data_IF_191267130892
#
_entry.id   IF_191267130892
#
_cell.length_a   1.000
_cell.length_b   1.000
_cell.length_c   1.000
_cell.angle_alpha   90.00
_cell.angle_beta   90.00
_cell.angle_gamma   90.00
#
_symmetry.space_group_name_H-M   'P 1'
#
loop_
_entity.id
_entity.type
_entity.pdbx_description
1 polymer ?
#
# COMPACT_ATOMS: atom_id res chain seq x y z
N UNK A 1 -22.48 27.22 -40.04
CA UNK A 1 -21.10 26.88 -40.03
C UNK A 1 -20.75 25.46 -39.55
N UNK A 2 -20.38 24.92 -40.91
CA UNK A 2 -20.28 23.53 -40.98
C UNK A 2 -19.02 23.09 -40.23
N UNK A 3 -19.53 21.63 -39.22
CA UNK A 3 -18.23 21.36 -38.33
C UNK A 3 -17.38 20.42 -38.91
N UNK A 4 -16.27 21.05 -38.51
CA UNK A 4 -14.56 20.08 -38.74
C UNK A 4 -15.06 18.80 -38.59
N UNK A 5 -14.40 18.12 -39.97
CA UNK A 5 -14.16 17.02 -39.51
C UNK A 5 -13.38 16.18 -38.10
N UNK A 6 -12.88 14.87 -37.80
CA UNK A 6 -11.83 14.48 -36.91
C UNK A 6 -10.62 15.05 -37.79
N UNK A 7 -10.28 14.58 -39.07
CA UNK A 7 -8.75 15.55 -40.05
C UNK A 7 -8.38 15.92 -39.48
N UNK A 8 -9.82 17.23 -40.00
CA UNK A 8 -9.26 18.51 -40.10
C UNK A 8 -8.59 19.24 -38.47
N UNK A 9 -9.55 18.80 -37.53
CA UNK A 9 -9.16 18.85 -36.29
C UNK A 9 -7.94 18.22 -35.79
N UNK A 10 -7.47 17.47 -36.28
CA UNK A 10 -6.26 16.65 -36.38
C UNK A 10 -5.05 17.30 -36.72
N UNK A 11 -4.84 17.93 -37.86
CA UNK A 11 -4.09 18.93 -38.28
C UNK A 11 -3.78 20.45 -38.22
N UNK A 12 -4.94 20.55 -37.53
CA UNK A 12 -4.68 21.62 -36.76
C UNK A 12 -3.83 21.98 -35.69
N UNK A 13 -3.91 20.93 -34.65
CA UNK A 13 -3.44 20.93 -33.43
C UNK A 13 -1.99 20.02 -34.26
N UNK A 14 -1.58 19.33 -35.14
CA UNK A 14 -0.69 19.40 -35.60
C UNK A 14 0.30 20.03 -36.26
N UNK A 15 -0.62 21.14 -36.64
CA UNK A 15 0.37 22.69 -37.18
C UNK A 15 0.76 23.57 -36.06
N UNK A 16 -0.40 23.38 -34.87
CA UNK A 16 -0.07 23.90 -33.62
C UNK A 16 1.31 23.33 -32.92
N UNK A 17 1.68 22.27 -33.21
CA UNK A 17 2.79 21.51 -32.78
C UNK A 17 4.25 21.85 -33.21
N UNK A 18 3.66 22.15 -34.56
CA UNK A 18 5.33 22.11 -35.44
C UNK A 18 5.62 23.59 -34.93
N UNK A 19 4.53 24.47 -34.95
CA UNK A 19 5.00 25.83 -34.97
C UNK A 19 5.76 26.12 -33.19
N UNK A 20 5.79 24.87 -32.46
CA UNK A 20 6.41 25.05 -30.86
C UNK A 20 8.20 24.60 -30.98
N UNK A 21 8.69 24.71 -32.46
CA UNK A 21 10.28 24.50 -32.79
C UNK A 21 10.66 23.06 -31.48
N UNK A 22 9.85 21.91 -31.00
CA UNK A 22 10.33 21.11 -30.08
C UNK A 22 10.44 19.70 -30.72
N UNK A 23 10.82 19.40 -31.79
CA UNK A 23 11.06 18.05 -32.52
C UNK A 23 12.17 17.90 -33.22
N UNK A 24 13.42 17.02 -33.12
CA UNK A 24 14.19 16.90 -33.20
C UNK A 24 14.18 16.07 -34.62
N UNK A 25 14.73 15.80 -36.08
CA UNK A 25 14.69 15.17 -37.00
C UNK A 25 14.31 13.57 -36.78
N UNK A 26 15.23 12.88 -35.97
CA UNK A 26 15.37 11.43 -35.16
C UNK A 26 13.81 11.20 -34.91
N UNK A 27 13.17 11.65 -34.27
CA UNK A 27 11.55 11.83 -33.71
C UNK A 27 10.90 11.91 -34.90
N UNK A 28 10.74 12.74 -35.62
CA UNK A 28 9.77 12.47 -37.01
C UNK A 28 9.52 11.27 -37.97
N UNK A 29 10.72 10.75 -37.60
CA UNK A 29 11.14 9.57 -38.88
C UNK A 29 10.78 8.05 -38.05
N UNK A 30 10.46 8.21 -36.79
CA UNK A 30 10.42 6.92 -35.78
C UNK A 30 8.68 7.04 -36.15
N UNK A 31 8.23 8.40 -36.14
CA UNK A 31 6.67 8.37 -36.10
C UNK A 31 6.07 7.96 -37.19
N UNK A 32 7.09 8.87 -38.66
CA UNK A 32 6.44 7.77 -39.57
C UNK A 32 6.54 6.76 -40.05
N UNK A 33 7.37 5.79 -39.39
CA UNK A 33 7.77 4.46 -39.28
C UNK A 33 6.33 3.70 -38.69
N UNK A 34 6.03 4.01 -37.31
CA UNK A 34 5.43 3.84 -36.83
C UNK A 34 3.33 4.02 -37.33
N UNK A 35 3.30 5.19 -38.26
CA UNK A 35 2.21 5.31 -38.90
C UNK A 35 2.01 4.47 -40.40
N UNK A 36 3.05 3.76 -40.71
CA UNK A 36 3.51 3.16 -42.00
C UNK A 36 3.10 1.38 -41.67
N UNK A 37 3.26 1.10 -40.11
CA UNK A 37 3.21 0.11 -40.17
C UNK A 37 2.19 -0.14 -39.68
N UNK A 38 1.14 0.11 -38.84
CA UNK A 38 -0.26 -0.21 -38.35
C UNK A 38 -1.61 0.40 -39.35
N UNK A 39 -1.88 0.11 -40.26
CA UNK A 39 -3.02 0.56 -41.00
C UNK A 39 -4.27 0.29 -40.54
N UNK A 40 -5.04 1.29 -40.36
CA UNK A 40 -6.29 1.29 -40.18
C UNK A 40 -6.88 0.87 -38.78
N UNK A 41 -6.74 1.52 -37.50
CA UNK A 41 -7.70 1.89 -36.76
C UNK A 41 -7.68 3.57 -35.72
N UNK A 42 -8.17 4.02 -36.00
CA UNK A 42 -8.56 5.27 -35.52
C UNK A 42 -8.25 5.21 -33.73
N UNK A 43 -9.32 4.16 -32.86
CA UNK A 43 -9.26 3.36 -31.76
C UNK A 43 -7.46 3.29 -30.82
N UNK A 44 -6.46 2.56 -31.45
CA UNK A 44 -5.00 2.17 -31.38
C UNK A 44 -4.24 3.39 -31.18
N UNK A 45 -4.32 4.61 -32.17
CA UNK A 45 -3.45 5.60 -32.03
C UNK A 45 -3.26 6.14 -30.96
N UNK A 46 -4.70 6.74 -30.65
CA UNK A 46 -5.01 7.61 -29.05
C UNK A 46 -4.58 7.23 -27.89
N UNK A 47 -4.03 5.70 -27.70
CA UNK A 47 -3.96 5.49 -26.86
C UNK A 47 -1.99 4.77 -26.75
N UNK A 48 -1.69 4.66 -27.48
CA UNK A 48 -0.45 4.49 -27.69
C UNK A 48 0.19 6.13 -27.52
N UNK A 49 -0.03 6.98 -28.17
CA UNK A 49 0.60 8.45 -28.00
C UNK A 49 0.88 9.16 -26.50
N UNK A 50 -0.07 8.96 -25.46
CA UNK A 50 0.00 9.39 -24.49
C UNK A 50 0.32 8.85 -23.32
N UNK A 51 0.73 7.53 -22.93
CA UNK A 51 1.11 7.08 -21.84
C UNK A 51 3.18 7.24 -21.63
N UNK A 52 3.44 7.66 -22.99
CA UNK A 52 5.15 7.89 -23.08
C UNK A 52 5.73 8.78 -22.64
N UNK A 53 4.85 9.91 -22.78
CA UNK A 53 5.23 11.38 -23.21
C UNK A 53 5.37 12.15 -21.60
N UNK A 54 4.88 11.80 -20.70
CA UNK A 54 4.19 12.81 -19.54
C UNK A 54 4.97 13.00 -18.26
N UNK A 55 5.80 11.75 -18.29
CA UNK A 55 6.59 11.57 -17.05
C UNK A 55 8.08 12.02 -17.28
N UNK A 56 8.52 12.98 -17.63
CA UNK A 56 9.97 13.30 -17.62
C UNK A 56 9.39 15.04 -17.05
N UNK A 57 10.19 15.12 -15.68
CA UNK A 57 10.81 16.75 -15.57
C UNK A 57 9.51 17.50 -14.72
N UNK A 58 9.91 17.56 -13.51
CA UNK A 58 9.36 18.22 -12.34
C UNK A 58 9.15 17.56 -10.92
N UNK A 59 9.04 18.03 -9.85
CA UNK A 59 8.98 17.88 -8.61
C UNK A 59 7.50 17.16 -8.21
N UNK A 60 7.39 16.15 -7.09
CA UNK A 60 6.42 15.10 -7.19
C UNK A 60 4.85 15.98 -7.05
N UNK A 61 5.30 17.61 -6.68
CA UNK A 61 3.55 18.28 -6.78
C UNK A 61 3.14 18.45 -7.98
N UNK A 62 4.24 19.06 -8.68
CA UNK A 62 4.18 19.24 -9.97
C UNK A 62 3.23 17.88 -10.75
N UNK A 63 4.33 16.75 -10.52
CA UNK A 63 3.35 15.50 -11.36
C UNK A 63 1.92 15.01 -10.75
N UNK A 64 1.91 15.71 -9.33
CA UNK A 64 0.77 15.20 -9.31
C UNK A 64 -0.77 16.51 -9.10
N UNK A 65 -0.32 17.48 -9.72
CA UNK A 65 -1.09 18.47 -10.65
C UNK A 65 -1.26 17.94 -12.34
N UNK A 66 -0.33 17.51 -12.71
CA UNK A 66 -0.05 17.00 -14.10
C UNK A 66 -1.00 15.90 -14.20
N UNK A 67 -1.19 14.79 -12.89
CA UNK A 67 -1.53 13.68 -12.92
C UNK A 67 -3.64 13.80 -12.86
N UNK A 68 -3.96 14.78 -11.46
CA UNK A 68 -5.18 15.20 -11.82
C UNK A 68 -5.93 16.24 -13.06
N UNK A 69 -5.17 16.92 -13.58
CA UNK A 69 -5.63 17.21 -15.06
C UNK A 69 -5.61 16.42 -16.15
N UNK A 70 -4.85 15.31 -15.84
CA UNK A 70 -5.09 13.97 -17.06
C UNK A 70 -6.93 13.42 -16.76
N UNK A 71 -6.80 13.21 -15.40
CA UNK A 71 -8.01 12.37 -14.47
C UNK A 71 -8.93 13.27 -15.26
N UNK A 72 -8.59 14.60 -14.74
CA UNK A 72 -10.09 15.43 -15.32
C UNK A 72 -9.62 15.88 -16.87
N UNK A 73 -9.17 15.46 -17.87
CA UNK A 73 -9.36 15.66 -18.92
C UNK A 73 -9.78 14.46 -19.49
N UNK A 74 -9.60 13.35 -19.07
CA UNK A 74 -10.01 11.92 -19.57
C UNK A 74 -11.94 11.88 -18.93
N UNK A 75 -12.17 12.19 -17.80
CA UNK A 75 -13.26 12.26 -17.85
C UNK A 75 -14.23 13.21 -18.34
N UNK A 76 -13.73 14.21 -18.89
CA UNK A 76 -14.45 15.34 -20.27
C UNK A 76 -14.72 14.54 -21.59
N UNK A 77 -13.17 13.33 -21.78
CA UNK A 77 -13.73 12.71 -23.50
C UNK A 77 -14.51 12.05 -23.14
N UNK A 78 -14.82 11.01 -21.84
CA UNK A 78 -16.04 9.76 -21.59
C UNK A 78 -16.97 9.88 -21.20
N UNK A 79 -17.20 11.29 -20.46
CA UNK A 79 -18.58 11.64 -20.34
C UNK A 79 -19.59 12.43 -21.75
N UNK A 80 -19.03 11.80 -22.85
CA UNK A 80 -19.36 12.79 -23.89
C UNK A 80 -19.56 14.39 -23.99
N UNK A 81 -18.82 15.28 -22.78
CA UNK A 81 -19.66 16.44 -22.32
C UNK A 81 -19.60 16.82 -23.97
N UNK A 82 -20.53 17.83 -24.73
CA UNK A 82 -20.29 18.45 -25.94
C UNK A 82 -20.11 19.91 -25.99
N UNK A 83 -20.76 20.28 -24.89
CA UNK A 83 -20.72 21.88 -24.81
C UNK A 83 -19.10 22.60 -23.85
N UNK A 84 -18.80 22.94 -24.54
CA UNK A 84 -17.59 24.35 -24.02
C UNK A 84 -17.64 24.80 -23.05
N UNK A 85 -19.11 25.59 -22.32
CA UNK A 85 -19.31 25.79 -21.51
C UNK A 85 -19.42 24.61 -20.39
N UNK A 86 -19.52 23.16 -20.09
CA UNK A 86 -19.38 22.61 -19.05
C UNK A 86 -17.83 22.49 -18.85
N UNK A 87 -16.97 22.53 -19.86
CA UNK A 87 -16.00 21.78 -19.90
C UNK A 87 -15.34 23.23 -19.10
N UNK A 88 -15.34 24.55 -19.64
CA UNK A 88 -15.27 26.33 -19.19
C UNK A 88 -15.25 26.39 -17.37
N UNK A 89 -16.55 25.65 -17.37
CA UNK A 89 -17.14 25.90 -15.63
C UNK A 89 -16.34 24.95 -15.06
N UNK A 90 -16.11 23.45 -15.33
CA UNK A 90 -15.14 23.08 -14.54
C UNK A 90 -13.23 23.28 -13.87
N UNK A 91 -13.08 24.23 -15.58
CA UNK A 91 -11.79 24.25 -15.39
C UNK A 91 -11.56 25.99 -14.68
N UNK A 92 -12.79 26.43 -14.74
CA UNK A 92 -12.83 27.73 -13.53
C UNK A 92 -12.81 27.26 -12.06
N UNK A 93 -13.96 26.28 -12.12
CA UNK A 93 -13.88 25.41 -10.46
C UNK A 93 -12.34 25.38 -9.99
N UNK A 94 -11.55 24.68 -10.87
CA UNK A 94 -10.15 24.17 -10.73
C UNK A 94 -9.02 25.29 -10.01
N UNK A 95 -9.34 26.47 -10.79
CA UNK A 95 -8.48 27.58 -10.87
C UNK A 95 -8.76 28.53 -9.56
N UNK A 96 -9.46 28.46 -8.79
CA UNK A 96 -9.87 29.34 -7.84
C UNK A 96 -9.47 28.32 -6.47
N UNK A 97 -8.52 27.32 -6.21
CA UNK A 97 -8.72 26.74 -4.61
C UNK A 97 -7.43 27.62 -4.07
N UNK A 98 -7.64 27.57 -3.06
CA UNK A 98 -6.90 27.43 -1.91
C UNK A 98 -6.53 26.35 -1.10
N UNK A 99 -5.59 25.98 -0.64
CA UNK A 99 -4.77 24.68 -0.26
C UNK A 99 -6.18 24.04 1.01
N UNK A 100 -6.24 23.15 0.54
CA UNK A 100 -6.98 22.08 1.94
C UNK A 100 -8.92 21.98 1.37
N UNK A 101 -8.74 22.54 0.36
CA UNK A 101 -10.61 21.77 0.24
C UNK A 101 -10.54 21.23 -0.76
N UNK A 102 -9.48 20.57 -2.37
CA UNK A 102 -9.69 19.98 -2.70
C UNK A 102 -9.84 18.59 -2.57
N UNK A 103 -8.98 17.91 -1.57
CA UNK A 103 -9.22 16.63 -0.87
C UNK A 103 -10.43 16.40 -0.49
N UNK A 104 -11.54 17.25 0.05
CA UNK A 104 -12.97 16.56 0.72
C UNK A 104 -13.69 17.28 -0.62
N UNK A 105 -13.39 17.75 -1.58
CA UNK A 105 -13.91 18.19 -3.06
C UNK A 105 -13.85 16.85 -4.26
N UNK A 106 -12.61 16.58 -3.89
CA UNK A 106 -12.58 14.93 -4.49
C UNK A 106 -13.32 13.75 -3.90
N UNK A 107 -13.60 14.00 -2.32
CA UNK A 107 -14.31 12.55 -1.81
C UNK A 107 -15.98 13.05 -2.50
N UNK A 108 -16.31 14.45 -2.43
CA UNK A 108 -17.32 15.02 -2.99
C UNK A 108 -18.16 14.59 -3.90
N UNK A 109 -17.17 14.33 -4.80
CA UNK A 109 -17.74 14.31 -6.39
C UNK A 109 -17.77 12.76 -6.52
N UNK A 110 -16.72 12.15 -5.68
CA UNK A 110 -16.12 10.68 -5.91
C UNK A 110 -18.17 10.31 -5.48
N UNK A 111 -18.60 10.79 -4.09
CA UNK A 111 -19.67 10.33 -2.96
C UNK A 111 -21.04 10.56 -4.55
N UNK A 112 -21.25 11.68 -5.21
CA UNK A 112 -21.73 11.92 -6.29
C UNK A 112 -22.31 11.22 -6.87
N UNK A 113 -20.92 10.97 -8.00
CA UNK A 113 -20.71 9.86 -8.82
C UNK A 113 -21.33 8.48 -8.51
N UNK A 114 -20.38 8.09 -7.41
CA UNK A 114 -21.40 6.78 -7.35
C UNK A 114 -22.91 6.67 -6.65
N UNK A 115 -23.25 7.89 -5.94
CA UNK A 115 -25.07 7.63 -6.02
C UNK A 115 -25.72 7.79 -7.87
N UNK A 116 -24.94 8.29 -8.82
CA UNK A 116 -25.67 8.42 -10.58
C UNK A 116 -25.10 7.11 -10.61
N UNK A 117 -24.15 6.33 -10.53
CA UNK A 117 -23.63 4.58 -10.98
C UNK A 117 -24.77 4.42 -10.83
N UNK A 118 -25.39 4.28 -9.51
CA UNK A 118 -26.60 3.53 -8.77
C UNK A 118 -28.13 3.33 -9.57
N UNK A 119 -28.01 4.72 -10.37
CA UNK A 119 -29.35 4.58 -10.87
C UNK A 119 -29.66 4.55 -12.37
N UNK A 120 -28.04 4.11 -12.81
CA UNK A 120 -28.00 3.58 -14.04
C UNK A 120 -27.96 1.88 -13.84
N UNK A 121 -28.77 1.56 -15.06
CA UNK A 121 -28.93 -0.17 -15.04
C UNK A 121 -27.50 -0.57 -15.70
N UNK A 122 -26.90 -0.10 -15.59
CA UNK A 122 -25.10 -1.14 -15.90
C UNK A 122 -24.44 -0.96 -15.10
N UNK A 123 -24.33 -2.60 -14.63
CA UNK A 123 -23.67 -3.45 -13.71
C UNK A 123 -22.34 -2.98 -13.60
N UNK A 124 -21.91 -2.80 -14.83
CA UNK A 124 -20.55 -3.10 -14.89
C UNK A 124 -19.22 -1.90 -14.74
N UNK A 125 -19.80 -0.79 -14.72
CA UNK A 125 -19.59 0.97 -13.69
C UNK A 125 -19.12 0.80 -12.75
N UNK A 126 -20.24 -0.03 -11.56
CA UNK A 126 -19.73 0.13 -10.76
C UNK A 126 -18.96 -0.78 -10.07
N UNK A 127 -18.06 -1.53 -11.02
CA UNK A 127 -16.96 -2.34 -10.07
C UNK A 127 -15.49 -2.03 -10.32
N UNK A 128 -15.41 -0.42 -11.33
CA UNK A 128 -14.11 -0.08 -11.78
C UNK A 128 -14.40 1.36 -10.44
N UNK A 129 -14.96 1.58 -9.58
CA UNK A 129 -15.07 2.97 -8.72
C UNK A 129 -14.53 2.11 -7.17
N UNK A 130 -14.06 1.15 -7.01
CA UNK A 130 -13.95 0.42 -6.01
C UNK A 130 -12.20 0.38 -5.60
N UNK A 131 -11.25 1.13 -7.17
CA UNK A 131 -10.41 1.05 -7.17
C UNK A 131 -9.97 2.66 -7.27
N UNK A 132 -9.92 2.96 -5.66
CA UNK A 132 -8.90 3.95 -5.09
C UNK A 132 -7.90 3.60 -5.65
N UNK A 133 -7.12 4.37 -6.42
CA UNK A 133 -5.83 4.29 -7.55
C UNK A 133 -4.96 3.31 -6.82
N UNK A 134 -4.84 1.76 -7.36
CA UNK A 134 -4.03 1.21 -6.49
C UNK A 134 -2.55 1.44 -7.57
N UNK A 135 -1.52 1.78 -6.47
CA UNK A 135 -0.53 2.16 -7.87
C UNK A 135 -0.07 0.65 -7.76
N UNK A 136 0.04 0.23 -8.96
CA UNK A 136 0.70 -0.91 -10.03
C UNK A 136 2.14 -0.80 -9.39
N UNK A 137 3.13 -1.12 -8.23
CA UNK A 137 4.47 -1.00 -8.08
C UNK A 137 4.55 -2.41 -8.22
N UNK A 138 5.19 -3.34 -9.11
CA UNK A 138 5.75 -3.97 -9.21
C UNK A 138 7.16 -4.44 -7.73
N UNK A 139 7.28 -5.15 -6.98
CA UNK A 139 7.90 -5.13 -5.97
C UNK A 139 9.38 -5.66 -6.17
N UNK A 140 10.13 -4.13 -5.76
CA UNK A 140 11.71 -4.55 -6.02
C UNK A 140 12.09 -4.74 -4.43
N UNK A 141 11.65 -6.31 -4.75
CA UNK A 141 11.81 -7.03 -2.85
C UNK A 141 13.13 -7.45 -2.76
N UNK A 142 13.91 -7.06 -2.29
CA UNK A 142 15.90 -7.48 -2.41
C UNK A 142 15.73 -8.20 -0.49
N UNK A 143 15.86 -9.41 -0.31
CA UNK A 143 16.03 -10.27 0.63
C UNK A 143 17.81 -10.31 0.42
N UNK A 144 18.71 -8.71 0.73
CA UNK A 144 20.02 -9.12 0.58
C UNK A 144 20.54 -9.07 1.62
N UNK A 145 20.69 -10.37 2.11
CA UNK A 145 21.48 -10.96 2.98
C UNK A 145 22.19 -11.80 2.68
N UNK A 146 23.92 -11.27 2.95
CA UNK A 146 25.22 -12.04 2.40
C UNK A 146 25.48 -13.81 2.86
N UNK A 147 23.90 -13.72 3.99
CA UNK A 147 24.16 -15.10 5.19
C UNK A 147 23.31 -15.94 4.79
N UNK A 148 22.14 -15.52 4.43
CA UNK A 148 21.01 -15.91 4.02
C UNK A 148 21.33 -17.67 3.05
N UNK A 149 21.12 -18.73 3.55
CA UNK A 149 21.21 -19.75 2.13
C UNK A 149 19.80 -19.75 1.11
N UNK A 150 19.91 -20.69 0.56
CA UNK A 150 18.60 -20.66 -0.35
C UNK A 150 17.16 -20.68 -0.16
N UNK A 151 17.22 -21.61 1.11
CA UNK A 151 15.54 -21.33 1.64
C UNK A 151 15.41 -20.93 2.31
N UNK A 152 16.76 -20.20 3.10
CA UNK A 152 16.06 -18.82 4.22
C UNK A 152 15.99 -17.66 3.69
N UNK A 153 16.57 -17.19 2.25
CA UNK A 153 16.09 -16.40 1.74
C UNK A 153 15.28 -16.02 0.73
N UNK A 154 14.55 -17.93 0.52
CA UNK A 154 12.89 -18.12 -0.09
C UNK A 154 12.17 -17.59 0.80
N UNK A 155 12.11 -18.42 1.95
CA UNK A 155 11.25 -18.04 3.12
C UNK A 155 11.22 -16.59 3.40
N UNK A 156 12.19 -15.19 3.68
CA UNK A 156 11.70 -14.37 3.69
C UNK A 156 11.45 -13.53 2.80
N UNK A 157 11.73 -13.86 1.81
CA UNK A 157 10.94 -13.43 0.06
C UNK A 157 9.57 -13.91 0.13
N UNK A 158 9.25 -15.14 0.56
CA UNK A 158 7.77 -15.29 0.72
C UNK A 158 7.27 -14.96 1.73
N UNK A 159 7.59 -14.25 3.24
CA UNK A 159 6.82 -13.89 4.00
C UNK A 159 6.33 -12.25 3.46
N UNK A 160 7.53 -12.07 3.08
CA UNK A 160 6.88 -10.48 2.64
C UNK A 160 6.31 -10.39 1.13
N UNK A 161 5.94 -11.23 0.33
CA UNK A 161 5.40 -11.39 -0.35
C UNK A 161 4.08 -11.35 0.21
N UNK A 162 4.02 -12.20 1.11
CA UNK A 162 2.72 -13.14 1.54
C UNK A 162 1.79 -11.76 2.58
N UNK A 163 2.78 -10.46 2.91
CA UNK A 163 2.45 -9.43 3.87
C UNK A 163 1.30 -8.45 2.68
N UNK A 164 2.12 -8.90 1.46
CA UNK A 164 1.78 -7.94 0.56
C UNK A 164 -0.13 -8.05 0.44
N UNK A 165 0.16 -9.13 0.12
CA UNK A 165 -1.44 -9.87 -0.24
C UNK A 165 -2.49 -9.50 0.55
N UNK A 166 -1.82 -9.71 2.17
CA UNK A 166 -2.90 -10.02 3.48
C UNK A 166 -2.85 -7.88 2.97
N UNK A 167 -2.12 -7.24 3.12
CA UNK A 167 -2.06 -5.90 3.15
C UNK A 167 -3.49 -5.20 2.12
N UNK A 168 -2.98 -5.65 0.50
CA UNK A 168 -3.97 -5.77 -0.18
C UNK A 168 -5.29 -5.67 -0.10
N UNK A 169 -6.11 -6.87 0.53
CA UNK A 169 -7.22 -7.56 0.96
C UNK A 169 -7.44 -6.54 1.71
N UNK A 170 -6.65 -6.07 3.17
CA UNK A 170 -6.82 -5.56 3.87
C UNK A 170 -6.98 -4.06 3.87
N UNK A 171 -6.70 -3.77 3.03
CA UNK A 171 -7.33 -2.01 2.45
C UNK A 171 -8.44 -2.39 2.06
N UNK A 172 -9.23 -2.82 1.20
CA UNK A 172 -10.51 -3.18 0.67
C UNK A 172 -11.73 -2.76 2.44
N UNK A 173 -11.16 -3.74 3.20
CA UNK A 173 -11.67 -3.55 4.25
C UNK A 173 -11.81 -2.43 5.27
N UNK A 174 -10.51 -2.07 5.07
CA UNK A 174 -10.42 -0.72 6.35
C UNK A 174 -10.79 0.46 5.26
N UNK A 175 -10.97 0.54 4.47
CA UNK A 175 -11.86 1.51 3.24
C UNK A 175 -13.28 1.27 3.82
N UNK A 176 -13.77 0.62 3.50
CA UNK A 176 -15.14 0.26 4.10
C UNK A 176 -15.55 0.68 5.72
N UNK A 177 -14.53 0.71 6.48
CA UNK A 177 -15.15 0.82 7.73
C UNK A 177 -14.76 1.93 8.08
N UNK A 178 -14.77 2.94 7.59
CA UNK A 178 -15.45 4.44 7.59
C UNK A 178 -16.84 4.19 7.61
N UNK A 179 -17.74 3.14 6.82
CA UNK A 179 -19.31 3.09 7.20
C UNK A 179 -19.62 2.40 8.38
N UNK A 180 -20.86 3.77 9.07
CA UNK A 180 -21.32 3.01 9.76
C UNK A 180 -22.32 1.61 9.90
N UNK A 181 -22.17 0.74 10.77
CA UNK A 181 -23.12 -0.74 10.52
C UNK A 181 -22.82 -1.38 9.79
N UNK A 182 -21.66 -1.25 8.58
CA UNK A 182 -20.70 -2.15 8.16
C UNK A 182 -20.21 -3.53 8.79
N UNK A 183 -19.94 -4.77 8.12
CA UNK A 183 -19.03 -5.49 8.41
C UNK A 183 -17.58 -5.16 8.87
N UNK A 184 -17.46 -3.95 7.70
CA UNK A 184 -15.73 -3.94 8.03
C UNK A 184 -15.94 -2.95 9.06
N UNK A 185 -16.53 -2.01 9.56
CA UNK A 185 -16.73 -1.37 10.63
C UNK A 185 -16.23 -2.16 11.87
N UNK A 186 -17.46 -3.36 12.27
CA UNK A 186 -17.52 -3.85 13.04
C UNK A 186 -16.36 -4.84 13.75
N UNK A 187 -15.92 -5.15 12.59
CA UNK A 187 -14.30 -5.29 12.06
C UNK A 187 -13.05 -5.08 12.99
N UNK A 188 -13.37 -3.45 12.64
CA UNK A 188 -12.45 -2.73 12.74
C UNK A 188 -12.27 -2.17 14.35
N UNK A 189 -13.93 -2.51 14.73
CA UNK A 189 -13.77 -1.94 16.43
C UNK A 189 -13.44 -3.27 17.42
N UNK A 190 -13.41 -4.50 16.67
CA UNK A 190 -13.31 -5.72 17.12
C UNK A 190 -11.53 -5.58 17.20
N UNK A 191 -10.88 -4.72 16.86
CA UNK A 191 -9.09 -4.82 16.59
C UNK A 191 -8.93 -3.70 16.99
N UNK A 192 -9.45 -2.67 17.14
CA UNK A 192 -8.89 -1.46 16.99
C UNK A 192 -9.46 -0.40 18.80
N UNK A 193 -11.03 -1.37 18.75
CA UNK A 193 -12.38 -0.24 19.84
C UNK A 193 -12.84 0.72 18.68
N UNK A 194 -13.52 0.89 19.85
CA UNK A 194 -14.85 1.69 18.91
C UNK A 194 -14.35 2.89 18.15
N UNK A 195 -15.21 2.91 17.25
CA UNK A 195 -14.66 3.60 15.82
C UNK A 195 -14.26 5.49 16.29
N UNK A 196 -13.44 6.02 15.88
CA UNK A 196 -13.29 7.26 16.47
C UNK A 196 -12.71 7.77 15.33
N UNK A 197 -12.88 8.62 14.08
CA UNK A 197 -12.24 8.86 13.18
C UNK A 197 -10.86 9.26 13.61
N UNK A 198 -10.05 9.84 14.55
CA UNK A 198 -9.01 10.31 14.59
C UNK A 198 -7.91 8.70 14.62
N UNK A 199 -8.94 7.55 15.49
CA UNK A 199 -8.13 6.16 15.28
C UNK A 199 -8.08 5.59 13.87
N UNK A 200 -9.04 5.58 13.36
CA UNK A 200 -9.31 5.62 11.57
C UNK A 200 -8.05 6.10 10.87
N UNK A 201 -8.31 7.33 11.21
CA UNK A 201 -6.63 7.93 10.47
C UNK A 201 -5.49 7.42 10.47
N UNK A 202 -5.58 7.44 11.78
CA UNK A 202 -4.06 7.06 12.92
C UNK A 202 -3.40 5.37 12.03
N UNK A 203 -4.83 4.14 11.84
CA UNK A 203 -4.77 2.98 11.62
C UNK A 203 -4.73 2.92 10.05
N UNK A 204 -4.96 3.77 9.49
CA UNK A 204 -5.12 4.05 8.17
C UNK A 204 -3.22 4.44 7.35
N UNK A 205 -3.10 5.66 8.30
CA UNK A 205 -1.97 5.85 7.79
C UNK A 205 -0.77 4.92 8.30
N UNK A 206 -0.76 4.30 9.26
CA UNK A 206 0.23 3.23 9.45
C UNK A 206 0.05 2.22 8.40
N UNK A 207 -0.98 1.74 7.70
CA UNK A 207 -1.46 1.01 6.69
C UNK A 207 -0.80 1.37 5.60
N UNK A 208 -0.63 2.56 5.38
CA UNK A 208 -0.20 2.76 4.24
C UNK A 208 1.56 3.49 4.32
N UNK A 209 1.82 3.68 5.30
CA UNK A 209 3.27 3.69 5.34
C UNK A 209 4.05 1.85 5.18
N UNK A 210 3.05 1.14 6.07
CA UNK A 210 3.60 -0.32 5.41
C UNK A 210 3.45 -1.01 4.12
N UNK A 211 2.26 -0.44 3.59
CA UNK A 211 2.28 -0.79 2.30
C UNK A 211 2.96 -0.05 1.36
N UNK A 212 3.43 1.20 1.57
CA UNK A 212 4.36 1.44 0.83
C UNK A 212 5.97 1.21 0.74
N UNK A 213 6.03 0.30 1.92
CA UNK A 213 7.32 -0.29 1.96
C UNK A 213 7.54 -1.88 1.38
N UNK A 214 6.12 -2.32 1.58
CA UNK A 214 5.95 -3.63 1.22
C UNK A 214 6.09 -3.73 -0.30
N UNK A 215 5.27 -2.98 -0.61
CA UNK A 215 5.22 -3.21 -2.26
C UNK A 215 6.35 -2.14 -3.34
N UNK A 216 6.53 -0.73 -2.67
CA UNK A 216 7.21 -0.34 -3.34
C UNK A 216 8.44 0.50 -2.61
N UNK A 217 9.30 -0.43 -1.56
CA UNK A 217 10.09 0.31 -0.50
C UNK A 217 11.60 -0.94 -0.98
N UNK A 218 12.34 -0.85 0.00
CA UNK A 218 13.52 -1.44 -0.10
C UNK A 218 13.27 -2.29 1.54
N UNK A 219 12.78 -3.27 2.34
CA UNK A 219 13.23 -4.12 3.53
C UNK A 219 14.40 -4.85 3.69
N UNK A 220 15.15 -4.28 4.42
CA UNK A 220 16.85 -5.04 4.43
C UNK A 220 16.11 -6.55 5.71
N UNK A 221 16.69 -7.96 5.55
CA UNK A 221 15.86 -8.78 6.25
C UNK A 221 17.45 -9.33 6.21
N UNK A 222 17.72 -10.00 7.47
CA UNK A 222 19.09 -10.15 8.44
C UNK A 222 18.54 -11.63 8.99
N UNK A 223 19.66 -12.38 9.09
CA UNK A 223 19.60 -13.76 9.55
C UNK A 223 20.13 -13.17 11.17
N UNK A 224 19.19 -13.78 12.45
CA UNK A 224 19.87 -13.47 13.11
C UNK A 224 19.13 -14.38 14.46
N UNK A 225 20.22 -15.81 14.09
CA UNK A 225 19.95 -17.31 14.60
C UNK A 225 20.98 -17.72 15.43
N UNK A 226 20.93 -18.70 16.23
CA UNK A 226 21.78 -19.36 17.17
C UNK A 226 23.41 -19.83 16.45
N UNK A 227 22.97 -19.94 15.14
CA UNK A 227 23.72 -20.39 14.02
C UNK A 227 24.94 -18.75 13.79
N UNK A 228 24.68 -18.11 13.72
CA UNK A 228 25.16 -16.92 13.23
C UNK A 228 25.42 -15.91 14.44
N UNK A 229 25.76 -16.82 16.18
CA UNK A 229 26.28 -16.22 17.17
C UNK A 229 27.51 -16.44 17.10
N UNK A 230 28.26 -14.54 16.83
CA UNK A 230 30.12 -14.97 16.91
C UNK A 230 30.47 -14.55 16.12
N UNK A 231 29.76 -14.72 14.67
CA UNK A 231 29.78 -14.12 13.19
C UNK A 231 29.68 -12.27 13.45
N UNK A 232 30.42 -11.45 12.67
CA UNK A 232 30.54 -10.08 12.66
C UNK A 232 29.23 -9.63 12.56
N UNK A 233 28.91 -8.70 12.67
CA UNK A 233 27.25 -8.02 12.65
C UNK A 233 27.36 -7.38 11.69
N UNK A 234 25.91 -7.81 10.51
CA UNK A 234 25.88 -7.09 9.60
C UNK A 234 24.91 -6.17 9.10
N UNK A 235 24.39 -5.31 10.53
CA UNK A 235 23.27 -4.74 10.70
C UNK A 235 24.59 -3.26 10.01
N UNK A 236 24.19 -2.35 9.51
CA UNK A 236 24.65 -1.07 9.53
C UNK A 236 25.18 -0.19 10.91
N UNK A 237 26.06 -0.08 10.85
CA UNK A 237 26.67 0.83 11.99
C UNK A 237 26.86 0.19 13.25
N UNK A 238 26.17 -1.39 13.29
CA UNK A 238 26.99 -2.27 14.07
C UNK A 238 28.38 -2.17 14.32
N UNK A 239 29.32 -2.76 15.32
CA UNK A 239 30.52 -3.06 16.09
C UNK A 239 30.34 -4.28 16.82
N UNK A 240 31.17 -4.99 16.47
CA UNK A 240 31.34 -6.39 16.87
C UNK A 240 30.77 -7.76 16.21
N UNK A 241 30.24 -8.49 16.74
CA UNK A 241 29.75 -9.95 16.83
C UNK A 241 28.64 -9.73 16.79
N UNK A 242 27.76 -11.15 16.50
CA UNK A 242 26.23 -11.31 16.55
C UNK A 242 26.30 -11.87 17.91
N UNK A 243 25.73 -11.46 19.21
CA UNK A 243 25.38 -12.17 20.41
C UNK A 243 24.05 -12.87 20.07
N UNK A 244 24.23 -14.07 21.32
CA UNK A 244 22.95 -15.05 21.41
C UNK A 244 21.72 -14.44 22.00
N UNK A 245 21.51 -12.81 22.27
CA UNK A 245 20.06 -12.32 22.54
C UNK A 245 20.34 -11.46 22.06
N UNK A 246 19.34 -10.69 21.79
CA UNK A 246 18.56 -9.39 21.69
C UNK A 246 18.20 -8.62 23.52
N UNK A 247 18.77 -7.35 23.46
CA UNK A 247 18.65 -6.43 24.66
C UNK A 247 17.71 -5.24 24.25
N UNK A 248 16.48 -5.22 24.50
CA UNK A 248 15.47 -3.97 24.19
C UNK A 248 14.95 -3.55 25.67
N UNK A 249 14.81 -2.69 25.54
CA UNK A 249 13.80 -1.28 26.64
C UNK A 249 12.65 -2.85 27.42
N UNK A 250 11.77 -3.74 26.85
CA UNK A 250 11.51 -4.83 27.93
C UNK A 250 12.51 -6.00 27.85
N UNK A 251 13.54 -5.73 28.10
CA UNK A 251 14.50 -6.75 28.50
C UNK A 251 15.31 -7.46 27.59
N UNK A 252 15.52 -8.69 28.25
CA UNK A 252 16.89 -9.81 27.41
C UNK A 252 16.33 -10.78 27.01
N UNK A 253 16.48 -11.18 25.59
CA UNK A 253 15.64 -12.12 24.58
C UNK A 253 16.47 -12.84 24.18
N UNK A 254 16.45 -14.35 24.17
CA UNK A 254 17.34 -14.92 23.54
C UNK A 254 17.04 -15.27 21.74
N UNK A 255 17.94 -15.37 20.90
CA UNK A 255 17.48 -15.58 19.67
C UNK A 255 16.81 -16.88 19.11
N UNK A 256 17.31 -18.35 20.19
CA UNK A 256 16.47 -19.19 20.22
C UNK A 256 14.91 -19.05 20.34
N UNK A 257 14.71 -18.05 20.91
CA UNK A 257 13.05 -18.09 21.73
C UNK A 257 12.10 -17.00 20.74
N UNK A 258 13.04 -16.36 19.95
CA UNK A 258 12.33 -15.27 18.91
C UNK A 258 12.10 -15.55 17.35
N UNK A 259 10.56 -15.11 17.06
CA UNK A 259 10.47 -15.34 15.83
C UNK A 259 11.17 -14.46 15.06
N UNK A 260 10.67 -12.67 15.19
CA UNK A 260 11.26 -11.80 14.68
C UNK A 260 11.55 -10.61 15.33
N UNK A 261 12.28 -9.68 14.81
CA UNK A 261 12.47 -8.32 15.29
C UNK A 261 12.74 -6.99 14.55
N UNK A 262 12.21 -5.99 14.49
CA UNK A 262 12.37 -4.97 13.59
C UNK A 262 13.31 -3.72 14.24
N UNK A 263 14.43 -2.72 13.65
CA UNK A 263 14.60 -1.57 14.04
C UNK A 263 13.83 -0.53 12.60
N UNK A 264 13.39 0.81 13.33
CA UNK A 264 12.98 1.95 12.65
C UNK A 264 13.46 2.24 11.01
N UNK A 265 14.96 2.73 11.58
CA UNK A 265 16.11 2.84 10.35
C UNK A 265 17.04 2.68 10.76
N UNK A 266 17.96 2.02 9.97
CA UNK A 266 19.45 1.55 9.60
C UNK A 266 20.04 2.63 9.71
N UNK A 267 21.10 2.64 9.71
CA UNK A 267 22.49 3.79 9.39
C UNK A 267 22.33 4.24 7.84
N UNK A 268 21.38 2.97 6.98
CA UNK A 268 21.23 3.19 5.34
C UNK A 268 19.93 4.11 4.86
N UNK A 269 19.17 4.60 6.45
CA UNK A 269 17.67 4.91 6.46
C UNK A 269 16.73 3.62 6.04
N UNK A 270 16.70 2.36 5.83
CA UNK A 270 15.94 1.88 5.56
C UNK A 270 15.27 0.72 6.83
N UNK A 271 13.92 0.29 7.00
CA UNK A 271 13.85 -0.80 8.05
C UNK A 271 14.13 -1.97 7.88
N UNK A 272 15.02 -2.15 8.88
CA UNK A 272 15.39 -3.58 9.32
C UNK A 272 14.75 -4.75 9.86
N UNK A 273 14.54 -6.05 9.32
CA UNK A 273 13.87 -7.43 10.26
C UNK A 273 14.63 -7.96 10.22
N UNK A 274 15.12 -8.51 11.48
CA UNK A 274 15.46 -9.78 11.63
C UNK A 274 15.02 -10.84 11.81
N UNK A 275 15.09 -12.25 11.27
CA UNK A 275 14.38 -13.01 11.32
C UNK A 275 15.26 -13.76 12.35
N UNK A 276 15.01 -14.84 13.37
CA UNK A 276 14.97 -15.32 14.32
C UNK A 276 15.46 -17.07 14.19
N UNK A 277 15.66 -17.89 14.95
CA UNK A 277 15.53 -19.34 14.89
C UNK A 277 13.32 -20.29 14.69
N UNK A 278 12.97 -18.98 15.59
CA UNK A 278 11.35 -19.54 15.32
C UNK A 278 10.94 -19.42 14.46
N UNK A 279 11.12 -18.07 13.48
CA UNK A 279 10.10 -17.87 12.28
C UNK A 279 11.03 -19.17 11.23
N UNK A 280 12.19 -19.80 10.89
CA UNK A 280 12.75 -20.88 10.38
C UNK A 280 11.94 -21.97 10.88
N UNK A 281 12.50 -22.35 12.56
CA UNK A 281 11.89 -24.04 12.77
C UNK A 281 10.42 -24.17 12.37
N UNK A 282 9.69 -23.08 12.63
CA UNK A 282 8.47 -22.93 12.02
C UNK A 282 8.08 -23.29 10.31
N UNK A 283 9.30 -23.72 9.82
CA UNK A 283 9.11 -23.47 8.42
C UNK A 283 8.32 -22.60 8.04
N UNK A 284 8.21 -21.21 8.87
CA UNK A 284 7.34 -20.01 8.14
C UNK A 284 6.08 -19.85 8.28
N UNK A 285 5.76 -21.23 9.14
CA UNK A 285 4.13 -20.97 9.33
C UNK A 285 3.17 -20.59 11.05
N UNK A 286 4.51 -19.27 11.12
CA UNK A 286 4.26 -18.57 12.40
C UNK A 286 4.88 -18.95 13.74
N UNK A 287 4.87 -18.30 14.99
CA UNK A 287 4.71 -18.61 16.11
C UNK A 287 4.14 -19.90 17.00
N UNK A 288 3.22 -20.35 16.36
CA UNK A 288 2.12 -20.84 17.06
C UNK A 288 1.89 -22.29 16.01
N UNK A 289 2.95 -22.57 14.88
CA UNK A 289 2.28 -23.46 14.01
C UNK A 289 2.78 -25.17 15.10
N UNK A 290 3.40 -24.78 16.08
CA UNK A 290 3.85 -25.87 17.22
C UNK A 290 2.74 -26.04 18.34
N UNK A 291 2.38 -25.28 18.96
CA UNK A 291 1.67 -24.89 19.89
C UNK A 291 0.54 -25.25 19.96
N UNK A 292 -0.44 -26.08 19.86
CA UNK A 292 -2.02 -26.19 20.03
C UNK A 292 -3.07 -25.70 19.15
N UNK A 293 -2.46 -25.54 17.72
CA UNK A 293 -3.21 -24.52 16.66
C UNK A 293 -4.61 -25.23 16.70
N UNK A 294 -5.11 -25.79 17.64
CA UNK A 294 -6.65 -26.42 17.46
C UNK A 294 -7.59 -26.19 18.67
N UNK A 295 -7.26 -25.34 19.69
CA UNK A 295 -8.25 -24.96 20.69
C UNK A 295 -8.94 -24.09 20.77
N UNK A 296 -8.72 -22.68 20.00
CA UNK A 296 -9.18 -21.49 19.89
C UNK A 296 -9.76 -21.09 18.74
N UNK A 297 -9.82 -21.83 17.28
CA UNK A 297 -10.18 -21.45 16.10
C UNK A 297 -9.51 -19.80 15.70
N UNK A 298 -8.58 -19.03 16.91
CA UNK A 298 -7.87 -18.09 15.96
C UNK A 298 -6.76 -18.21 14.80
N UNK A 299 -7.26 -17.86 13.82
CA UNK A 299 -6.10 -17.07 13.07
C UNK A 299 -5.19 -17.99 12.94
N UNK A 300 -4.13 -18.47 12.01
CA UNK A 300 -2.96 -18.46 12.05
C UNK A 300 -2.11 -17.74 11.84
N UNK A 301 -1.52 -17.17 13.15
CA UNK A 301 -0.27 -16.40 13.37
C UNK A 301 0.49 -16.38 12.20
N UNK A 302 0.79 -15.89 10.64
CA UNK A 302 1.03 -16.54 9.49
C UNK A 302 2.78 -15.37 9.30
N UNK A 303 3.38 -16.25 8.53
CA UNK A 303 4.45 -15.38 8.17
C UNK A 303 4.18 -13.81 7.46
N UNK A 304 3.49 -13.61 6.65
CA UNK A 304 2.71 -12.21 6.30
C UNK A 304 2.19 -11.61 7.86
N UNK A 305 1.45 -11.64 8.82
CA UNK A 305 0.97 -11.23 9.74
C UNK A 305 2.65 -10.59 10.40
N UNK A 306 3.23 -11.57 10.69
CA UNK A 306 4.22 -11.33 11.41
C UNK A 306 5.12 -9.95 10.91
N UNK A 307 5.63 -10.26 9.25
CA UNK A 307 6.17 -9.01 8.63
C UNK A 307 5.31 -7.60 9.37
N UNK A 308 4.01 -7.33 9.02
CA UNK A 308 3.47 -6.30 9.49
C UNK A 308 3.39 -6.24 10.51
N UNK A 309 3.22 -6.87 11.99
CA UNK A 309 4.01 -6.75 13.13
C UNK A 309 5.13 -6.06 13.24
N UNK A 310 6.27 -7.01 12.64
CA UNK A 310 7.79 -6.25 12.47
C UNK A 310 7.58 -4.80 11.98
N UNK A 311 7.05 -4.65 10.76
CA UNK A 311 6.92 -3.72 10.02
C UNK A 311 5.70 -2.62 10.52
N UNK A 312 4.97 -2.69 11.30
CA UNK A 312 4.22 -1.69 12.67
C UNK A 312 5.25 -1.00 13.56
N UNK A 313 6.17 -1.79 14.16
CA UNK A 313 7.47 -1.60 15.31
C UNK A 313 8.24 -0.45 14.04
N UNK A 314 8.74 -0.87 13.16
CA UNK A 314 10.04 -0.14 12.17
C UNK A 314 8.89 0.99 11.94
N UNK A 315 8.08 1.16 11.44
CA UNK A 315 7.46 2.54 10.49
C UNK A 315 6.91 3.48 11.28
N UNK A 316 6.18 2.84 12.15
CA UNK A 316 4.63 3.06 12.91
C UNK A 316 5.22 3.52 14.22
N UNK A 317 6.04 2.98 14.92
CA UNK A 317 6.49 2.99 16.49
C UNK A 317 5.28 2.47 17.36
N UNK A 318 4.56 1.83 17.01
CA UNK A 318 3.87 0.51 17.50
C UNK A 318 4.83 -0.03 18.45
N UNK A 319 4.18 -1.02 19.73
CA UNK A 319 4.98 -1.33 20.78
C UNK A 319 4.03 -2.36 20.67
N UNK A 320 5.06 -3.42 21.48
CA UNK A 320 4.30 -4.90 22.31
C UNK A 320 3.95 -4.34 23.50
N UNK A 321 2.64 -3.95 23.65
CA UNK A 321 1.80 -3.16 24.78
C UNK A 321 1.70 -4.21 25.99
N UNK A 322 2.28 -4.00 27.02
CA UNK A 322 1.71 -5.19 28.23
C UNK A 322 0.32 -4.01 28.67
N UNK A 323 -0.65 -5.47 28.66
CA UNK A 323 -2.20 -5.01 28.72
C UNK A 323 -2.31 -4.90 30.64
N UNK A 324 -2.99 -3.34 30.63
CA UNK A 324 -2.95 -2.91 32.17
C UNK A 324 -3.76 -4.12 32.60
N UNK A 325 -4.76 -4.83 32.52
CA UNK A 325 -5.61 -5.52 33.68
C UNK A 325 -4.42 -6.86 33.50
N UNK A 326 -3.98 -7.54 33.03
CA UNK A 326 -3.34 -8.57 32.94
C UNK A 326 -1.44 -8.81 33.14
N UNK A 327 -0.88 -7.44 33.43
CA UNK A 327 0.72 -7.22 33.11
C UNK A 327 0.83 -7.92 32.72
N UNK A 328 0.81 -8.35 31.07
CA UNK A 328 1.49 -9.48 30.28
C UNK A 328 1.46 -8.62 29.13
N UNK A 329 2.42 -9.15 28.04
CA UNK A 329 2.30 -8.27 26.60
C UNK A 329 1.53 -8.73 25.99
N UNK A 330 0.71 -8.00 25.27
CA UNK A 330 -0.50 -8.58 24.38
C UNK A 330 -0.50 -8.77 23.14
N UNK A 331 -0.06 -10.30 23.38
CA UNK A 331 -0.54 -11.27 21.84
C UNK A 331 -1.18 -12.27 21.66
N UNK A 332 -1.64 -12.35 20.53
CA UNK A 332 -2.65 -13.29 20.51
C UNK A 332 -4.07 -12.21 20.57
N UNK A 333 -5.51 -13.06 19.65
CA UNK A 333 -6.41 -12.37 19.35
C UNK A 333 -7.08 -11.98 20.81
N UNK A 334 -7.25 -13.09 22.03
CA UNK A 334 -8.11 -12.72 22.63
C UNK A 334 -7.66 -11.21 23.20
N UNK A 335 -6.29 -11.41 23.78
CA UNK A 335 -5.79 -9.94 24.48
C UNK A 335 -6.18 -8.57 23.60
N UNK A 336 -5.34 -8.69 21.90
CA UNK A 336 -5.75 -8.15 21.49
C UNK A 336 -7.00 -7.52 21.44
N UNK A 337 -8.16 -8.13 20.88
CA UNK A 337 -9.65 -8.03 21.39
C UNK A 337 -10.02 -6.93 22.47
N UNK A 338 -9.61 -7.80 23.84
CA UNK A 338 -10.09 -7.62 24.93
C UNK A 338 -9.06 -6.24 25.38
N UNK A 339 -7.52 -6.07 24.71
CA UNK A 339 -7.05 -4.54 24.74
C UNK A 339 -7.86 -3.44 23.94
N UNK A 340 -8.28 -3.77 22.67
CA UNK A 340 -9.27 -2.91 21.86
C UNK A 340 -10.38 -2.88 22.73
N UNK A 341 -11.07 -3.16 23.15
CA UNK A 341 -12.61 -3.49 23.79
C UNK A 341 -12.33 -1.89 25.14
N UNK A 342 -10.77 -2.33 25.69
CA UNK A 342 -11.07 -1.40 27.47
C UNK A 342 -10.19 -0.34 27.20
N UNK A 343 -9.08 -0.63 26.40
CA UNK A 343 -7.81 0.41 26.40
C UNK A 343 -7.92 0.42 24.45
N UNK A 344 -8.66 1.56 24.30
CA UNK A 344 -8.71 1.27 22.40
C UNK A 344 -7.24 2.17 21.66
N UNK A 345 -6.82 3.41 22.43
CA UNK A 345 -5.93 4.24 22.33
C UNK A 345 -4.60 3.13 22.55
N UNK A 346 -4.38 2.35 23.05
CA UNK A 346 -3.03 1.39 23.34
C UNK A 346 -3.50 0.05 22.07
N UNK A 347 -4.31 -0.32 22.10
CA UNK A 347 -4.79 -0.69 20.62
C UNK A 347 -3.89 -0.63 19.61
N UNK A 348 -4.51 0.53 19.01
CA UNK A 348 -3.71 0.85 18.42
C UNK A 348 -2.26 1.29 18.46
N UNK A 349 -1.59 1.07 19.67
CA UNK A 349 -0.36 1.43 19.62
C UNK A 349 0.60 -0.28 19.71
N UNK A 350 -0.59 -1.21 19.32
CA UNK A 350 0.14 -2.24 19.68
C UNK A 350 0.15 -3.31 18.23
N UNK A 351 1.15 -3.66 18.19
CA UNK A 351 1.56 -4.11 16.51
C UNK A 351 0.49 -5.42 16.38
N UNK A 352 0.65 -6.14 17.09
CA UNK A 352 -0.49 -7.33 17.20
C UNK A 352 -1.31 -7.20 16.78
N UNK A 353 -2.60 -6.19 17.16
CA UNK A 353 -3.94 -5.63 16.84
C UNK A 353 -3.72 -5.33 14.98
N UNK A 354 -2.10 -5.00 14.57
CA UNK A 354 -1.94 -4.78 12.90
C UNK A 354 -2.45 -6.01 12.46
N UNK A 355 -1.40 -7.02 12.74
CA UNK A 355 -1.10 -8.37 12.16
C UNK A 355 -2.64 -9.20 12.18
N UNK A 356 -3.17 -9.01 13.65
CA UNK A 356 -4.48 -9.64 13.81
C UNK A 356 -5.48 -9.45 12.64
N UNK A 357 -5.29 -8.09 12.49
CA UNK A 357 -6.23 -7.14 11.53
C UNK A 357 -6.39 -7.53 9.81
N UNK A 358 -4.99 -7.70 9.68
CA UNK A 358 -4.58 -7.99 8.47
C UNK A 358 -4.69 -10.19 8.20
N UNK A 359 -4.24 -10.35 9.19
CA UNK A 359 -4.73 -12.12 8.82
C UNK A 359 -5.99 -12.46 9.52
N UNK A 360 -7.31 -12.23 9.94
CA UNK A 360 -8.75 -12.60 9.72
C UNK A 360 -9.67 -11.89 8.26
N UNK A 361 -8.84 -10.57 8.00
CA UNK A 361 -9.51 -10.40 6.38
C UNK A 361 -9.31 -10.87 5.52
N UNK A 362 -8.62 -12.03 5.06
CA UNK A 362 -8.08 -13.36 4.84
C UNK A 362 -9.29 -14.37 4.52
N UNK A 363 -9.78 -14.09 5.82
CA UNK A 363 -11.06 -15.44 6.13
C UNK A 363 -12.11 -14.72 5.86
N UNK A 364 -12.54 -13.50 6.02
CA UNK A 364 -13.54 -13.12 5.72
C UNK A 364 -14.67 -12.52 4.57
N UNK A 365 -14.22 -12.96 3.42
CA UNK A 365 -14.40 -12.70 2.05
C UNK A 365 -15.66 -13.53 1.96
N UNK A 366 -16.10 -14.65 3.02
CA UNK A 366 -17.27 -15.42 3.13
C UNK A 366 -18.79 -14.59 3.50
N UNK A 367 -18.53 -13.67 3.94
CA UNK A 367 -19.81 -12.66 4.34
C UNK A 367 -19.96 -11.44 4.16
#
# INVERSE_FOLDING_TARGET
MSKKTASERAEEIWTYIKSRDACSGATVDNIKGAIRQNGQSDDGIAMHFHLGWWVRGGDAESNRRKAVRAAAFLNCVNLKLTSEDAISRQLTLLKKDKKGELDERIDSILTLYARSARKSSQPAVGNALITEVRPEFAPSMQATGPRLNGRERMLGKNSLTHADTLMARTWTWLVKAKTAGSAARAYFELCFGPYDQGRYNTVKRNFQTIHSVVCGGEVVLHLRTMKTVGMPDDTPGAVGNIQGHIDTANGRYNLADLFAWAIPRGADGKPHIFLCDVFFSTNAKGPHAGAKAMESGSGQDNIGGVMIHELSHALCGTADVVHPDFNQACYGRPLCQHLAANYPDLAVNNADNYEIYCEDTENRELF
#
